data_IF_659114119450
#
_entry.id   IF_659114119450
#
_cell.length_a   1.000
_cell.length_b   1.000
_cell.length_c   1.000
_cell.angle_alpha   90.00
_cell.angle_beta   90.00
_cell.angle_gamma   90.00
#
_symmetry.space_group_name_H-M   'P 1'
#
loop_
_entity.id
_entity.type
_entity.pdbx_description
1 polymer ?
#
# COMPACT_ATOMS: atom_id res chain seq x y z
N UNK A 1 10.76 0.73 -1.26
CA UNK A 1 10.13 -0.45 -2.02
C UNK A 1 10.84 -0.74 -3.77
N UNK A 2 11.19 0.50 -4.30
CA UNK A 2 11.86 0.72 -5.34
C UNK A 2 13.20 -0.25 -5.51
N UNK A 3 14.11 -0.36 -4.26
CA UNK A 3 15.04 -1.23 -4.09
C UNK A 3 14.65 -2.96 -4.12
N UNK A 4 13.65 -3.34 -3.83
CA UNK A 4 13.21 -4.56 -3.88
C UNK A 4 12.85 -4.99 -5.30
N UNK A 5 12.30 -3.62 -6.00
CA UNK A 5 11.94 -3.87 -7.78
C UNK A 5 12.77 -3.96 -8.16
N UNK A 6 14.11 -3.40 -7.89
CA UNK A 6 15.29 -3.35 -8.82
C UNK A 6 16.36 -4.79 -8.25
N UNK A 7 16.15 -4.87 -7.13
CA UNK A 7 16.69 -6.02 -6.72
C UNK A 7 16.27 -7.21 -7.56
N UNK A 8 14.99 -7.77 -7.93
CA UNK A 8 13.86 -8.68 -8.07
C UNK A 8 13.75 -8.51 -9.40
N UNK A 9 14.15 -7.41 -10.60
CA UNK A 9 13.58 -7.39 -11.67
C UNK A 9 11.66 -7.41 -12.06
N UNK A 10 11.23 -6.52 -10.84
CA UNK A 10 9.91 -6.67 -10.63
C UNK A 10 9.21 -5.70 -11.74
N UNK A 11 9.03 -5.66 -12.75
CA UNK A 11 8.02 -4.22 -13.44
C UNK A 11 6.58 -4.35 -12.35
N UNK A 12 6.89 -3.01 -11.56
CA UNK A 12 5.76 -2.13 -10.79
C UNK A 12 4.98 -0.80 -10.81
N UNK A 13 4.79 -1.32 -12.58
CA UNK A 13 3.95 -0.51 -13.38
C UNK A 13 2.60 -0.24 -12.41
N UNK A 14 2.07 -1.28 -11.87
CA UNK A 14 0.79 -1.18 -10.91
C UNK A 14 0.51 -1.00 -9.75
N UNK A 15 2.03 -1.06 -9.19
CA UNK A 15 2.45 -0.82 -7.62
C UNK A 15 1.91 0.25 -7.21
N UNK A 16 0.90 0.61 -6.52
CA UNK A 16 0.70 2.13 -5.61
C UNK A 16 0.77 1.98 -4.29
N UNK A 17 1.94 2.86 -4.30
CA UNK A 17 2.55 2.90 -2.74
C UNK A 17 1.92 3.25 -1.47
N UNK A 18 0.56 4.45 -1.91
CA UNK A 18 -0.30 4.70 -0.70
C UNK A 18 -1.08 3.29 -0.85
N UNK A 19 -1.77 2.57 -1.31
CA UNK A 19 -2.62 1.70 -0.75
C UNK A 19 -1.89 0.29 0.32
N UNK A 20 -0.75 0.54 -0.03
CA UNK A 20 0.02 -0.47 1.15
C UNK A 20 0.89 -0.11 2.40
N UNK A 21 0.91 1.86 1.86
CA UNK A 21 1.71 2.47 3.22
C UNK A 21 1.22 4.12 3.31
N UNK A 22 1.91 4.73 4.14
CA UNK A 22 1.24 6.14 4.33
C UNK A 22 2.29 6.95 4.08
N UNK A 23 1.95 7.72 2.99
CA UNK A 23 3.03 8.54 1.77
C UNK A 23 3.43 9.09 2.72
N UNK A 24 3.10 10.24 3.85
CA UNK A 24 3.44 10.90 5.01
C UNK A 24 3.83 9.95 6.00
N UNK A 25 4.86 10.02 6.71
CA UNK A 25 4.84 9.47 8.08
C UNK A 25 3.91 10.20 9.10
N UNK A 26 3.45 9.42 10.19
CA UNK A 26 2.14 9.56 10.74
C UNK A 26 2.31 10.99 11.55
N UNK A 27 1.70 11.99 11.01
CA UNK A 27 2.03 13.54 11.78
C UNK A 27 0.47 13.36 12.36
N UNK A 28 1.39 13.38 14.05
CA UNK A 28 0.57 13.45 15.40
C UNK A 28 -0.15 14.69 15.42
N UNK A 29 0.06 15.78 14.86
CA UNK A 29 -0.61 17.02 14.85
C UNK A 29 -2.26 16.93 14.20
N UNK A 30 -2.48 15.72 13.23
CA UNK A 30 -3.25 15.15 12.57
C UNK A 30 -4.62 14.77 13.52
N UNK A 31 -3.89 13.93 14.85
CA UNK A 31 -5.13 14.06 15.64
C UNK A 31 -6.21 15.14 16.20
N UNK A 32 -5.31 16.18 16.13
CA UNK A 32 -6.24 17.60 16.95
C UNK A 32 -7.27 17.95 16.00
N UNK A 33 -7.16 17.03 14.80
CA UNK A 33 -8.45 17.81 13.39
C UNK A 33 -9.37 16.35 13.81
N UNK A 34 -9.02 15.51 13.86
CA UNK A 34 -10.31 14.06 14.17
C UNK A 34 -11.54 14.45 14.68
N UNK A 35 -12.06 15.31 15.74
CA UNK A 35 -13.73 16.28 16.26
C UNK A 35 -14.19 16.79 14.64
N UNK A 36 -13.13 16.84 13.77
CA UNK A 36 -14.02 16.89 12.44
C UNK A 36 -14.12 16.65 11.56
N UNK A 37 -15.83 16.24 11.11
CA UNK A 37 -16.25 14.83 10.37
C UNK A 37 -15.64 14.40 9.02
N UNK A 38 -15.23 15.66 8.82
CA UNK A 38 -15.06 15.77 7.42
C UNK A 38 -13.26 14.81 6.95
N UNK A 39 -12.74 15.81 8.60
CA UNK A 39 -11.10 15.25 8.45
C UNK A 39 -11.17 13.96 8.92
N UNK A 40 -12.06 13.35 9.69
CA UNK A 40 -12.41 12.14 10.05
C UNK A 40 -12.23 11.05 9.38
N UNK A 41 -13.08 11.22 8.01
CA UNK A 41 -13.31 10.32 7.22
C UNK A 41 -12.13 10.34 6.33
N UNK A 42 -11.41 11.28 6.19
CA UNK A 42 -10.06 11.45 5.28
C UNK A 42 -9.04 10.71 5.70
N UNK A 43 -9.02 11.00 7.23
CA UNK A 43 -8.22 10.11 8.06
C UNK A 43 -8.43 8.49 8.60
N UNK A 44 -9.33 8.00 8.07
CA UNK A 44 -9.68 6.64 7.95
C UNK A 44 -9.52 6.34 6.76
N UNK A 45 -9.86 6.40 5.76
CA UNK A 45 -9.11 6.27 4.04
C UNK A 45 -7.60 6.30 4.60
N UNK A 46 -7.39 7.39 4.93
CA UNK A 46 -5.33 7.64 5.13
C UNK A 46 -5.05 5.87 5.99
N UNK A 47 -6.06 5.62 6.93
CA UNK A 47 -5.39 4.72 8.03
C UNK A 47 -5.52 3.03 7.22
N UNK A 48 -7.03 3.14 6.30
CA UNK A 48 -7.20 1.76 6.04
C UNK A 48 -6.52 1.62 4.87
N UNK A 49 -5.20 0.86 5.49
CA UNK A 49 -4.10 0.32 4.25
C UNK A 49 -4.44 -1.35 3.89
N UNK A 50 -4.42 -1.76 2.58
CA UNK A 50 -4.13 -3.24 2.13
C UNK A 50 -2.66 -3.03 3.14
N UNK A 51 -2.22 -4.80 3.46
CA UNK A 51 -1.30 -5.39 4.57
C UNK A 51 -0.69 -5.59 3.66
N UNK A 52 0.61 -5.35 3.23
CA UNK A 52 1.76 -5.82 2.63
C UNK A 52 2.30 -6.81 3.05
N UNK A 53 2.12 -8.16 2.23
CA UNK A 53 2.33 -9.43 3.20
C UNK A 53 4.01 -9.81 2.07
N UNK A 54 4.92 -10.91 2.62
CA UNK A 54 5.68 -11.86 1.99
C UNK A 54 4.69 -12.56 0.96
N UNK A 55 3.79 -13.00 1.43
CA UNK A 55 3.25 -13.83 0.01
C UNK A 55 3.20 -13.20 -0.66
N UNK A 56 2.74 -11.73 -0.88
CA UNK A 56 2.37 -11.13 -2.29
C UNK A 56 4.17 -10.78 -2.27
N UNK A 57 5.03 -10.54 -1.59
CA UNK A 57 6.42 -9.84 -2.39
C UNK A 57 7.06 -10.98 -3.38
N UNK A 58 6.88 -12.63 -2.93
CA UNK A 58 7.24 -13.50 -3.08
C UNK A 58 6.67 -13.96 -4.60
N UNK A 59 4.97 -14.07 -4.79
CA UNK A 59 4.30 -13.40 -5.70
C UNK A 59 5.01 -12.58 -6.98
N UNK A 60 5.10 -11.20 -6.67
CA UNK A 60 5.58 -10.40 -7.32
C UNK A 60 6.82 -10.63 -8.23
N UNK A 61 7.63 -11.53 -7.53
CA UNK A 61 8.79 -11.67 -7.79
C UNK A 61 8.85 -13.29 -8.63
N UNK A 62 7.70 -13.94 -8.25
CA UNK A 62 7.42 -14.79 -9.38
C UNK A 62 6.79 -14.61 -10.93
N UNK A 63 6.02 -14.18 -10.56
CA UNK A 63 5.72 -13.05 -11.41
C UNK A 63 6.34 -12.12 -12.45
N UNK A 64 7.36 -11.63 -12.26
CA UNK A 64 8.25 -10.43 -12.47
C UNK A 64 7.72 -9.44 -12.57
N UNK A 65 6.19 -9.05 -12.22
CA UNK A 65 5.48 -7.76 -12.19
C UNK A 65 4.93 -7.82 -11.31
N UNK A 66 4.46 -6.49 -10.29
CA UNK A 66 3.22 -6.19 -9.63
C UNK A 66 1.77 -5.82 -10.67
N UNK A 67 1.22 -7.64 -10.69
CA UNK A 67 -0.15 -7.46 -10.58
C UNK A 67 -1.00 -7.67 -9.54
N UNK A 68 -1.49 -6.55 -9.32
CA UNK A 68 -2.35 -6.24 -8.21
C UNK A 68 -3.67 -6.89 -7.80
N UNK A 69 -3.83 -7.69 -8.89
CA UNK A 69 -5.40 -8.71 -8.50
C UNK A 69 -4.74 -9.73 -8.47
N UNK A 70 -3.55 -10.74 -8.98
CA UNK A 70 -3.33 -12.02 -8.83
C UNK A 70 -2.30 -11.56 -7.53
N UNK A 71 -2.04 -10.63 -7.39
CA UNK A 71 -1.07 -10.61 -6.35
C UNK A 71 -1.91 -10.39 -4.62
N UNK A 72 -2.67 -9.53 -4.87
CA UNK A 72 -3.50 -9.60 -3.49
C UNK A 72 -4.27 -10.80 -3.20
N UNK A 73 -4.75 -11.68 -4.17
CA UNK A 73 -5.60 -12.78 -4.01
C UNK A 73 -7.00 -12.51 -3.47
N UNK A 74 -7.33 -11.25 -4.34
CA UNK A 74 -9.02 -11.55 -3.83
C UNK A 74 -9.85 -12.46 -4.49
N UNK A 75 -10.02 -13.58 -4.04
CA UNK A 75 -10.97 -14.78 -4.38
C UNK A 75 -11.83 -13.95 -3.76
N UNK A 76 -13.02 -13.53 -4.72
CA UNK A 76 -14.84 -13.37 -4.65
C UNK A 76 -15.47 -13.95 -3.63
#
# INVERSE_FOLDING_TARGET
>A
MEKFFDKFDVDYQEFEFQRYFNGEGFNPLKLLLLPFPSFRRKFQNEVEKVPLTLGMLAKGVELRKWDTEKIEGRTD
#
